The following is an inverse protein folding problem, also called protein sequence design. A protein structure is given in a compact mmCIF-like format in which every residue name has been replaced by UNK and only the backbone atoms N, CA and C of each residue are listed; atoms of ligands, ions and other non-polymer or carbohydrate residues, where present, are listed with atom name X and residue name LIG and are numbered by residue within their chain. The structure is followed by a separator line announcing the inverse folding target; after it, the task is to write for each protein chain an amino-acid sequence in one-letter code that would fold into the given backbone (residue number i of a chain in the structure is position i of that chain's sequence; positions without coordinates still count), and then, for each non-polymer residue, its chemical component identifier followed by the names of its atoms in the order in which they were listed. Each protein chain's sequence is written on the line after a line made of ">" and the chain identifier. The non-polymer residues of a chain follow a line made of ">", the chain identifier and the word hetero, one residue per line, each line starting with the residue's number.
data_IF_853833984540
#
_entry.id   IF_853833984540
#
_cell.length_a   1.000
_cell.length_b   1.000
_cell.length_c   1.000
_cell.angle_alpha   90.00
_cell.angle_beta   90.00
_cell.angle_gamma   90.00
#
_symmetry.space_group_name_H-M   'P 1'
#
loop_
_entity.id
_entity.type
_entity.pdbx_description
1 polymer ?
#
# COMPACT_ATOMS: atom_id res chain seq x y z
N UNK A 1 28.06 45.46 -17.69
CA UNK A 1 27.24 44.17 -17.84
C UNK A 1 27.99 43.27 -16.29
N UNK A 2 27.47 43.07 -15.59
CA UNK A 2 27.47 41.78 -14.49
C UNK A 2 27.37 40.80 -14.43
N UNK A 3 27.66 40.21 -14.83
CA UNK A 3 27.12 38.50 -15.13
C UNK A 3 27.56 38.13 -13.80
N UNK A 4 25.89 37.43 -13.20
CA UNK A 4 25.68 36.52 -11.96
C UNK A 4 24.91 35.89 -11.87
N UNK A 5 25.90 34.60 -11.88
CA UNK A 5 25.52 33.38 -12.26
C UNK A 5 24.97 33.16 -10.62
N UNK A 6 23.63 32.53 -10.67
CA UNK A 6 23.14 32.18 -9.43
C UNK A 6 24.22 30.75 -9.02
N UNK A 7 24.42 30.86 -7.73
CA UNK A 7 25.27 29.41 -7.49
C UNK A 7 23.88 28.47 -6.99
N UNK A 8 23.83 27.32 -7.88
CA UNK A 8 22.82 26.49 -7.04
C UNK A 8 23.33 25.84 -6.20
N UNK A 9 22.43 26.15 -4.86
CA UNK A 9 22.69 25.19 -3.61
C UNK A 9 22.99 24.45 -3.82
N UNK A 10 24.04 23.51 -3.62
CA UNK A 10 24.56 21.86 -3.30
C UNK A 10 22.98 21.55 -2.49
N UNK A 11 21.64 20.51 -3.46
CA UNK A 11 20.89 19.79 -3.05
C UNK A 11 21.94 18.88 -1.66
N UNK A 12 21.31 18.70 -0.68
CA UNK A 12 21.41 17.65 0.43
C UNK A 12 21.11 16.62 -0.69
N UNK A 13 21.44 15.35 0.16
CA UNK A 13 21.58 14.04 -0.18
C UNK A 13 19.78 13.98 0.03
N UNK A 14 18.84 13.10 -1.18
CA UNK A 14 17.61 12.86 -0.86
C UNK A 14 17.38 11.50 0.07
N UNK A 15 16.67 12.02 1.10
CA UNK A 15 16.19 11.20 2.19
C UNK A 15 14.92 10.55 1.38
N UNK A 16 15.13 9.37 0.98
CA UNK A 16 14.52 8.19 0.63
C UNK A 16 13.86 7.30 1.75
N UNK A 17 12.09 7.28 1.78
CA UNK A 17 12.03 6.45 3.28
C UNK A 17 11.38 5.11 1.82
N UNK A 18 12.19 3.64 2.78
CA UNK A 18 11.95 2.65 2.40
C UNK A 18 11.16 1.73 3.59
N UNK A 19 10.10 1.17 3.30
CA UNK A 19 9.05 0.19 3.97
C UNK A 19 9.24 -1.16 3.53
N UNK A 20 8.99 -2.22 4.09
CA UNK A 20 9.27 -3.86 3.89
C UNK A 20 8.29 -4.10 4.72
N UNK A 21 7.73 -5.10 4.35
CA UNK A 21 6.44 -6.30 4.34
C UNK A 21 7.40 -7.13 5.49
N UNK A 22 7.14 -7.90 6.42
CA UNK A 22 7.70 -8.62 7.95
C UNK A 22 7.36 -9.92 6.65
N UNK A 23 8.96 -10.77 7.19
CA UNK A 23 8.81 -12.34 6.84
C UNK A 23 8.37 -12.73 7.92
N UNK A 24 8.61 -12.62 8.92
CA UNK A 24 8.23 -13.88 10.24
C UNK A 24 7.64 -13.00 11.45
N UNK A 25 7.05 -13.97 12.36
CA UNK A 25 7.66 -13.38 13.85
C UNK A 25 8.81 -13.05 14.46
N UNK A 26 9.59 -13.34 14.19
CA UNK A 26 11.27 -13.06 14.85
C UNK A 26 11.65 -11.83 14.14
N UNK A 27 11.08 -11.60 12.55
CA UNK A 27 11.62 -10.43 11.98
C UNK A 27 10.54 -9.00 12.59
N UNK A 28 9.31 -9.03 12.99
CA UNK A 28 8.63 -8.32 13.82
C UNK A 28 8.85 -7.97 14.94
N UNK A 29 9.57 -8.85 15.98
CA UNK A 29 10.65 -7.72 17.28
C UNK A 29 11.32 -6.63 16.43
N UNK A 30 11.32 -6.31 15.36
CA UNK A 30 12.74 -5.42 14.40
C UNK A 30 11.70 -3.82 14.57
N UNK A 31 10.06 -4.07 14.48
CA UNK A 31 9.49 -2.99 13.52
C UNK A 31 9.91 -1.85 14.67
N UNK A 32 9.28 -0.76 13.46
CA UNK A 32 9.06 -0.55 12.25
C UNK A 32 9.79 -0.76 10.96
N UNK A 33 9.59 -1.86 10.18
CA UNK A 33 10.17 -1.91 9.05
C UNK A 33 10.90 -0.94 8.36
N UNK A 34 10.51 0.15 8.65
CA UNK A 34 11.06 1.64 7.81
C UNK A 34 12.38 2.01 8.01
N UNK A 35 13.04 2.18 7.02
CA UNK A 35 14.39 3.39 7.03
C UNK A 35 14.44 4.63 5.78
N UNK A 36 15.08 5.33 6.62
CA UNK A 36 15.69 6.54 5.62
C UNK A 36 16.57 5.86 4.75
N UNK A 37 16.74 6.28 3.57
CA UNK A 37 17.79 5.56 2.93
C UNK A 37 18.34 7.07 2.17
N UNK A 38 20.03 7.48 2.93
CA UNK A 38 20.68 9.14 1.92
C UNK A 38 20.89 8.64 0.77
N UNK A 39 20.33 9.08 -0.08
CA UNK A 39 20.64 8.85 -1.65
C UNK A 39 21.33 10.21 -2.13
N UNK A 40 22.66 9.99 -2.57
CA UNK A 40 23.75 10.97 -3.54
C UNK A 40 23.15 11.33 -4.36
N UNK A 41 23.21 12.73 -5.15
CA UNK A 41 23.20 13.03 -5.98
C UNK A 41 23.46 12.83 -7.35
N UNK A 42 23.95 11.32 -7.55
CA UNK A 42 24.58 10.70 -8.57
C UNK A 42 24.38 9.42 -8.82
N UNK A 43 23.85 8.55 -7.19
CA UNK A 43 23.26 7.76 -7.53
C UNK A 43 21.80 7.40 -8.62
N UNK A 44 22.16 6.49 -9.19
CA UNK A 44 20.95 5.74 -9.83
C UNK A 44 20.34 4.97 -9.01
N UNK A 45 19.07 4.70 -10.07
CA UNK A 45 17.87 3.41 -9.52
C UNK A 45 18.96 2.42 -8.91
N UNK A 46 19.40 1.97 -9.58
CA UNK A 46 20.33 0.26 -9.29
C UNK A 46 21.03 0.66 -8.26
N UNK A 47 21.62 1.82 -8.15
CA UNK A 47 22.40 1.87 -6.90
C UNK A 47 21.76 2.01 -5.87
N UNK A 48 20.45 2.32 -5.86
CA UNK A 48 19.41 2.44 -4.47
C UNK A 48 19.04 1.20 -4.34
N UNK A 49 18.51 0.35 -5.56
CA UNK A 49 18.34 -0.83 -5.45
C UNK A 49 19.24 -1.81 -4.61
N UNK A 50 20.50 -1.37 -5.16
CA UNK A 50 21.45 -2.73 -4.44
C UNK A 50 21.55 -2.08 -2.42
N UNK A 51 21.32 -1.14 -2.08
CA UNK A 51 21.02 -0.65 -1.03
C UNK A 51 19.92 -0.88 -0.11
N UNK A 52 18.87 -1.41 -1.36
CA UNK A 52 17.58 -2.09 -0.72
C UNK A 52 18.18 -3.60 -0.40
N UNK A 53 18.58 -3.89 -1.47
CA UNK A 53 18.92 -5.38 -1.38
C UNK A 53 19.67 -5.36 0.00
N UNK A 54 21.18 -5.19 0.43
CA UNK A 54 21.78 -5.07 1.52
C UNK A 54 20.86 -5.12 2.56
N UNK A 55 19.49 -4.16 2.86
CA UNK A 55 18.29 -4.29 3.67
C UNK A 55 17.64 -5.29 3.97
N UNK A 56 17.08 -5.95 2.88
CA UNK A 56 16.21 -7.01 2.76
C UNK A 56 17.17 -8.09 3.53
N UNK A 57 15.73 -8.98 4.03
CA UNK A 57 16.52 -10.44 5.13
C UNK A 57 16.54 -11.02 4.04
N UNK A 58 17.38 -12.01 4.45
CA UNK A 58 18.23 -12.72 2.99
C UNK A 58 17.24 -14.06 3.93
N UNK A 59 16.40 -14.49 2.57
CA UNK A 59 15.78 -15.96 2.65
C UNK A 59 15.98 -16.55 1.21
N UNK A 60 15.49 -18.14 1.26
CA UNK A 60 15.61 -18.73 -0.05
C UNK A 60 14.24 -18.54 -0.83
N UNK A 61 14.34 -18.64 -2.13
CA UNK A 61 13.15 -19.17 -2.93
C UNK A 61 12.22 -17.78 -2.82
N UNK A 62 13.04 -16.40 -2.66
CA UNK A 62 11.55 -15.29 -2.13
C UNK A 62 11.65 -14.19 -3.86
N UNK A 63 10.72 -13.49 -3.89
CA UNK A 63 10.78 -12.74 -4.74
C UNK A 63 10.58 -11.32 -3.87
N UNK A 64 10.89 -10.14 -3.75
CA UNK A 64 10.31 -9.11 -3.48
C UNK A 64 10.32 -7.91 -4.52
N UNK A 65 9.36 -7.24 -4.54
CA UNK A 65 9.11 -6.07 -5.46
C UNK A 65 9.20 -5.33 -4.85
N UNK A 66 9.93 -4.30 -5.46
CA UNK A 66 10.06 -2.50 -5.24
C UNK A 66 8.67 -1.86 -5.66
N UNK A 67 7.79 -0.89 -4.77
CA UNK A 67 7.25 -0.45 -5.75
C UNK A 67 6.79 0.85 -5.16
N UNK A 68 6.09 1.98 -5.98
CA UNK A 68 6.41 3.10 -5.38
C UNK A 68 4.95 3.36 -4.79
N UNK A 69 3.81 2.48 -4.67
CA UNK A 69 2.30 1.94 -5.14
C UNK A 69 1.96 2.61 -5.94
N UNK A 70 2.40 3.02 -7.43
CA UNK A 70 1.68 3.28 -8.25
C UNK A 70 2.33 2.27 -9.13
N UNK A 71 3.68 1.68 -9.18
CA UNK A 71 3.84 1.53 -9.96
C UNK A 71 4.70 0.22 -9.42
N UNK A 72 5.74 -0.68 -10.18
CA UNK A 72 6.68 -1.56 -9.71
C UNK A 72 8.24 -0.72 -10.18
N UNK A 73 9.00 -0.77 -9.92
CA UNK A 73 9.99 -0.03 -10.07
C UNK A 73 11.35 -1.34 -10.50
N UNK A 74 11.24 -2.25 -9.54
CA UNK A 74 12.02 -3.08 -9.63
C UNK A 74 11.51 -4.55 -9.28
N UNK A 75 12.21 -5.58 -9.15
CA UNK A 75 11.73 -7.28 -8.75
C UNK A 75 13.22 -7.48 -7.87
N UNK A 76 13.30 -8.06 -7.03
CA UNK A 76 14.74 -8.54 -6.49
C UNK A 76 14.02 -10.29 -6.42
N UNK A 77 15.00 -10.66 -6.94
CA UNK A 77 15.10 -12.38 -6.86
C UNK A 77 16.22 -12.82 -5.97
N UNK A 78 16.03 -13.24 -4.44
CA UNK A 78 16.39 -14.34 -3.89
C UNK A 78 16.74 -15.50 -3.83
N UNK A 79 17.65 -16.00 -4.78
CA UNK A 79 17.71 -17.33 -5.02
C UNK A 79 17.88 -18.52 -3.66
N UNK A 80 19.22 -18.06 -2.83
CA UNK A 80 19.06 -18.59 -1.67
C UNK A 80 19.90 -17.40 -0.75
N UNK A 81 20.35 -17.24 0.38
CA UNK A 81 20.51 -16.11 1.28
C UNK A 81 22.21 -15.20 0.94
N UNK A 82 22.77 -15.83 0.03
CA UNK A 82 24.04 -15.43 -0.67
C UNK A 82 23.84 -15.10 -2.03
N UNK A 83 23.20 -15.30 -2.47
CA UNK A 83 22.67 -15.88 -4.10
C UNK A 83 21.41 -14.98 -4.23
N UNK A 84 21.26 -13.23 -4.94
CA UNK A 84 20.37 -12.75 -5.56
C UNK A 84 20.90 -12.09 -7.01
N UNK A 85 19.13 -11.52 -7.52
CA UNK A 85 19.53 -10.78 -8.46
C UNK A 85 18.37 -9.70 -8.77
N UNK A 86 18.53 -8.65 -9.41
CA UNK A 86 17.62 -7.65 -9.54
C UNK A 86 16.82 -7.56 -10.95
N UNK A 87 15.76 -7.29 -11.74
CA UNK A 87 15.81 -6.46 -12.89
C UNK A 87 14.99 -5.24 -12.18
N UNK A 88 15.22 -4.21 -13.02
CA UNK A 88 14.65 -2.90 -13.02
C UNK A 88 13.16 -2.84 -13.98
N UNK A 89 12.24 -2.19 -13.40
CA UNK A 89 11.03 -2.05 -14.62
C UNK A 89 11.35 -0.79 -16.02
N UNK A 90 12.16 0.02 -15.43
CA UNK A 90 12.24 1.15 -16.11
C UNK A 90 13.99 1.13 -16.48
N UNK A 91 14.47 1.68 -17.43
CA UNK A 91 15.85 2.02 -17.85
C UNK A 91 16.34 2.75 -16.61
N UNK A 92 17.63 2.32 -16.64
CA UNK A 92 18.14 2.88 -15.29
C UNK A 92 18.63 4.49 -15.23
N UNK A 93 18.17 5.08 -14.47
CA UNK A 93 18.50 6.88 -14.60
C UNK A 93 18.71 7.07 -13.03
N UNK A 94 19.15 8.37 -13.17
CA UNK A 94 19.49 8.99 -11.78
C UNK A 94 18.08 9.37 -10.37
N UNK A 95 18.61 8.73 -9.76
CA UNK A 95 17.92 9.12 -8.86
C UNK A 95 16.89 10.02 -8.73
N UNK A 96 17.38 11.61 -8.56
CA UNK A 96 17.83 12.95 -8.44
C UNK A 96 16.76 12.85 -9.67
N UNK A 97 16.53 12.31 -10.76
CA UNK A 97 15.51 12.66 -11.57
C UNK A 97 14.24 12.01 -11.60
N UNK A 98 13.85 11.46 -10.66
CA UNK A 98 13.07 11.05 -9.93
C UNK A 98 12.01 11.58 -9.03
N UNK A 99 10.67 11.50 -9.19
CA UNK A 99 10.06 12.06 -8.39
C UNK A 99 9.51 10.71 -6.81
N UNK A 100 10.67 10.09 -7.04
CA UNK A 100 10.54 8.95 -5.64
C UNK A 100 10.57 9.66 -4.53
N UNK A 101 10.46 8.99 -3.36
CA UNK A 101 10.59 10.20 -1.81
C UNK A 101 9.85 8.72 -0.93
N UNK A 102 9.15 7.52 -1.68
CA UNK A 102 8.77 6.48 -1.22
C UNK A 102 9.14 5.17 -1.84
N UNK A 103 9.31 4.13 -0.83
CA UNK A 103 9.34 2.53 -1.85
C UNK A 103 8.65 1.97 -0.69
N UNK A 104 8.20 0.64 -1.39
CA UNK A 104 7.83 -0.21 -0.27
C UNK A 104 8.00 -1.55 -1.21
N UNK A 105 8.89 -2.29 -0.25
CA UNK A 105 9.08 -3.94 -0.61
C UNK A 105 8.17 -4.83 -0.26
N UNK A 106 7.38 -5.37 -0.66
CA UNK A 106 6.72 -6.38 -1.12
C UNK A 106 7.51 -7.66 -1.04
N UNK A 107 7.16 -8.98 -0.04
CA UNK A 107 7.93 -9.96 0.16
C UNK A 107 6.58 -11.31 -0.29
N UNK A 108 7.45 -12.10 -1.52
CA UNK A 108 6.57 -13.01 -1.78
C UNK A 108 7.03 -14.61 -2.10
N UNK A 109 6.86 -15.83 -1.61
CA UNK A 109 7.35 -16.73 -1.69
C UNK A 109 5.75 -17.86 -2.22
N UNK A 110 6.04 -18.92 -2.34
CA UNK A 110 5.62 -19.53 -3.63
C UNK A 110 3.98 -20.06 -2.85
N UNK A 111 4.20 -20.07 -1.54
CA UNK A 111 2.76 -20.54 -0.57
C UNK A 111 1.72 -19.02 -1.02
N UNK A 112 2.22 -18.22 -0.84
CA UNK A 112 1.36 -16.99 -1.38
C UNK A 112 0.16 -17.05 -2.38
N UNK A 113 0.90 -17.61 -3.50
CA UNK A 113 -0.12 -18.15 -4.55
C UNK A 113 -0.98 -19.19 -4.97
N UNK A 114 -1.07 -19.72 -2.92
CA UNK A 114 -1.78 -21.28 -3.10
C UNK A 114 -2.76 -20.69 -2.59
N UNK A 115 -4.19 -21.41 -2.30
CA UNK A 115 -5.32 -21.04 -1.53
C UNK A 115 -6.33 -21.97 -1.71
N UNK A 116 -6.72 -22.02 -0.48
CA UNK A 116 -8.10 -23.04 -0.65
C UNK A 116 -8.68 -23.01 -1.34
N UNK A 117 -9.59 -23.96 -2.14
CA UNK A 117 -11.41 -24.01 -2.38
C UNK A 117 -11.90 -23.93 -1.46
N UNK A 118 -13.33 -23.15 -0.48
CA UNK A 118 -13.92 -22.89 0.07
C UNK A 118 -14.97 -23.92 0.55
N UNK A 119 -15.28 -24.69 -1.06
CA UNK A 119 -16.48 -25.53 -1.01
C UNK A 119 -15.62 -27.03 -1.23
N UNK A 120 -14.78 -27.59 -2.40
CA UNK A 120 -13.96 -28.56 -2.01
C UNK A 120 -12.69 -29.02 -1.86
N UNK A 121 -12.59 -27.91 -0.94
CA UNK A 121 -11.21 -28.01 0.30
C UNK A 121 -9.76 -27.90 -0.70
N UNK A 122 -9.91 -28.16 -2.01
CA UNK A 122 -8.88 -28.10 -2.65
C UNK A 122 -7.87 -27.11 -2.94
N UNK A 123 -6.63 -27.22 -3.52
CA UNK A 123 -5.41 -26.60 -3.23
C UNK A 123 -5.53 -26.00 -4.42
N UNK A 124 -6.07 -24.69 -4.63
CA UNK A 124 -5.73 -24.42 -6.13
C UNK A 124 -4.61 -23.05 -6.27
N UNK A 125 -4.06 -23.22 -7.40
CA UNK A 125 -2.46 -22.31 -7.87
C UNK A 125 -3.18 -21.16 -8.43
N UNK A 126 -2.74 -19.92 -7.99
CA UNK A 126 -2.91 -18.30 -8.95
C UNK A 126 -1.83 -18.30 -9.51
N UNK A 127 -1.85 -18.20 -11.21
CA UNK A 127 -1.37 -18.19 -12.31
C UNK A 127 -0.66 -19.29 -12.47
N UNK A 128 -1.20 -20.87 -12.89
CA UNK A 128 -0.87 -22.04 -12.73
C UNK A 128 0.59 -21.90 -14.13
N UNK A 129 -0.06 -20.78 -14.79
CA UNK A 129 0.69 -20.50 -16.21
C UNK A 129 2.09 -20.47 -16.15
N UNK A 130 2.54 -19.24 -15.08
CA UNK A 130 3.46 -18.95 -14.30
C UNK A 130 4.25 -19.92 -14.25
N UNK A 131 5.86 -20.71 -14.88
CA UNK A 131 6.32 -21.63 -14.49
C UNK A 131 7.35 -21.04 -12.93
N UNK A 132 7.75 -20.20 -13.28
CA UNK A 132 8.57 -19.33 -12.15
C UNK A 132 7.87 -18.67 -10.74
N UNK A 133 8.36 -18.21 -9.71
CA UNK A 133 7.76 -17.43 -8.65
C UNK A 133 7.78 -15.69 -9.41
N UNK A 134 9.01 -15.49 -9.82
CA UNK A 134 9.10 -14.08 -10.28
C UNK A 134 7.99 -13.72 -11.30
N UNK A 135 7.22 -14.67 -12.19
CA UNK A 135 6.36 -14.75 -13.48
C UNK A 135 4.81 -14.61 -12.47
N UNK A 136 4.92 -15.32 -11.66
CA UNK A 136 3.77 -15.22 -10.69
C UNK A 136 3.70 -14.16 -10.08
N UNK A 137 4.54 -13.07 -9.57
CA UNK A 137 5.09 -11.79 -9.05
C UNK A 137 4.66 -10.32 -10.30
N UNK A 138 5.37 -11.02 -11.49
CA UNK A 138 4.53 -10.11 -12.43
C UNK A 138 3.32 -9.98 -12.70
N UNK A 139 2.53 -11.46 -12.65
CA UNK A 139 1.38 -11.41 -12.78
C UNK A 139 0.51 -10.28 -11.60
N UNK A 140 1.02 -10.80 -10.46
CA UNK A 140 0.08 -10.16 -9.77
C UNK A 140 0.18 -8.83 -9.66
N UNK A 141 1.88 -8.33 -9.75
CA UNK A 141 1.85 -6.90 -9.39
C UNK A 141 0.93 -6.05 -10.33
N UNK A 142 1.44 -6.74 -11.72
CA UNK A 142 0.39 -5.94 -13.11
C UNK A 142 -1.05 -6.10 -12.77
N UNK A 143 -1.33 -7.19 -11.89
CA UNK A 143 -3.01 -6.91 -11.70
C UNK A 143 -3.07 -5.94 -10.18
N UNK A 144 -2.16 -5.73 -9.39
CA UNK A 144 -2.19 -5.05 -8.44
C UNK A 144 -2.40 -3.58 -8.61
N UNK A 145 -1.83 -2.85 -9.75
CA UNK A 145 -2.15 -1.97 -10.28
C UNK A 145 -2.65 -1.44 -11.36
N UNK A 146 -3.81 -2.48 -11.54
CA UNK A 146 -4.31 -2.50 -12.85
C UNK A 146 -5.68 -0.91 -12.80
N UNK A 147 -5.59 -0.54 -11.80
CA UNK A 147 -6.01 1.11 -12.03
C UNK A 147 -5.59 2.53 -11.75
N UNK A 148 -5.54 3.31 -12.26
CA UNK A 148 -5.54 4.74 -11.47
C UNK A 148 -6.64 5.63 -10.91
N UNK A 149 -6.45 5.63 -9.56
CA UNK A 149 -7.22 6.87 -8.86
C UNK A 149 -6.96 7.91 -9.85
N UNK A 150 -8.55 8.15 -10.43
CA UNK A 150 -8.96 9.55 -11.10
C UNK A 150 -8.69 10.53 -9.74
N UNK A 151 -9.46 10.91 -9.00
CA UNK A 151 -9.38 11.82 -7.76
C UNK A 151 -7.87 11.75 -7.12
N UNK A 152 -7.16 13.04 -6.75
CA UNK A 152 -6.16 13.27 -6.12
C UNK A 152 -6.27 13.21 -4.06
N UNK A 153 -7.47 13.41 -3.77
CA UNK A 153 -7.71 13.08 -2.64
C UNK A 153 -8.66 13.91 -2.53
N UNK A 154 -9.37 13.69 -1.13
CA UNK A 154 -11.10 14.57 -0.53
C UNK A 154 -11.15 14.23 0.53
N UNK A 155 -12.66 14.44 0.97
CA UNK A 155 -13.11 14.35 1.98
C UNK A 155 -13.54 13.08 2.04
N UNK A 156 -13.47 12.06 3.14
CA UNK A 156 -13.99 10.83 3.55
C UNK A 156 -15.15 10.39 4.06
N UNK A 157 -16.31 9.54 3.16
CA UNK A 157 -17.46 9.61 3.83
C UNK A 157 -17.57 7.63 4.04
N UNK A 158 -17.43 7.56 4.93
CA UNK A 158 -18.49 5.86 4.82
C UNK A 158 -19.51 4.88 5.22
N UNK A 159 -20.31 4.91 4.40
CA UNK A 159 -21.86 4.00 4.77
C UNK A 159 -22.35 6.03 5.30
N UNK A 160 -22.50 7.04 4.81
CA UNK A 160 -22.70 8.44 5.04
C UNK A 160 -22.31 8.70 6.31
N UNK A 161 -21.52 8.18 7.12
CA UNK A 161 -20.32 8.67 8.22
C UNK A 161 -18.84 9.19 7.99
N UNK A 162 -18.94 10.77 7.65
CA UNK A 162 -17.67 11.52 7.65
C UNK A 162 -16.93 11.19 8.20
N UNK A 163 -15.35 11.61 7.72
CA UNK A 163 -14.22 11.21 8.63
C UNK A 163 -14.25 12.65 9.06
N UNK A 164 -14.77 13.06 9.79
CA UNK A 164 -14.50 14.85 10.30
C UNK A 164 -16.03 15.37 9.83
N UNK A 165 -15.91 16.45 9.05
CA UNK A 165 -17.54 17.13 8.45
C UNK A 165 -17.03 16.99 6.68
N UNK A 166 -18.14 17.11 6.25
CA UNK A 166 -18.28 17.17 5.16
C UNK A 166 -17.23 18.73 4.35
N UNK A 167 -16.60 18.25 3.19
CA UNK A 167 -15.65 19.37 2.93
C UNK A 167 -14.13 19.55 4.43
N UNK A 168 -14.12 18.81 4.89
CA UNK A 168 -13.37 18.91 6.00
C UNK A 168 -12.35 17.71 5.95
N UNK A 169 -10.85 17.90 6.32
CA UNK A 169 -9.72 17.08 6.23
C UNK A 169 -9.58 16.21 4.79
N UNK A 170 -9.11 17.47 4.39
CA UNK A 170 -8.42 16.79 3.00
C UNK A 170 -7.18 16.22 2.67
N UNK A 171 -7.92 14.78 2.37
CA UNK A 171 -6.58 13.70 2.44
C UNK A 171 -6.04 13.26 0.73
N UNK A 172 -4.66 13.66 0.83
CA UNK A 172 -4.39 13.64 -0.18
C UNK A 172 -4.14 12.25 -0.89
N UNK A 173 -4.27 11.47 -1.81
CA UNK A 173 -3.67 10.25 -2.15
C UNK A 173 -2.58 10.33 -2.29
N UNK A 174 -1.85 9.62 -1.70
CA UNK A 174 -0.60 9.35 -1.84
C UNK A 174 -0.45 7.75 -2.97
N UNK A 175 -1.11 6.49 -2.85
CA UNK A 175 -1.13 5.23 -3.92
C UNK A 175 -2.55 4.54 -3.73
N UNK A 176 -2.62 3.79 -4.87
CA UNK A 176 -3.95 2.93 -4.69
C UNK A 176 -3.69 1.79 -5.20
N UNK A 177 -4.40 0.67 -4.74
CA UNK A 177 -4.15 -0.63 -4.91
C UNK A 177 -5.48 -1.13 -5.49
N UNK A 178 -5.26 -2.08 -6.40
CA UNK A 178 -6.56 -2.70 -7.16
C UNK A 178 -6.72 -4.41 -7.04
N UNK A 179 -7.43 -4.83 -6.48
CA UNK A 179 -7.13 -6.60 -6.91
C UNK A 179 -8.56 -6.71 -7.26
N UNK A 180 -8.95 -8.33 -7.29
CA UNK A 180 -10.15 -8.81 -7.99
C UNK A 180 -11.19 -8.32 -6.50
N UNK A 181 -10.31 -8.72 -5.54
CA UNK A 181 -11.61 -8.59 -4.12
C UNK A 181 -11.11 -7.63 -3.42
N UNK A 182 -10.74 -6.00 -3.85
CA UNK A 182 -10.21 -5.27 -2.93
C UNK A 182 -9.51 -3.96 -3.77
N UNK A 183 -10.00 -2.81 -3.00
CA UNK A 183 -9.34 -1.89 -3.25
C UNK A 183 -8.58 -1.26 -1.66
N UNK A 184 -7.57 -0.93 -1.82
CA UNK A 184 -6.87 -0.42 -0.78
C UNK A 184 -6.21 1.45 -1.11
N UNK A 185 -6.85 2.74 -0.83
CA UNK A 185 -6.19 3.87 -0.70
C UNK A 185 -5.16 4.35 0.55
N UNK A 186 -3.93 4.54 0.40
CA UNK A 186 -3.23 5.43 1.28
C UNK A 186 -3.00 6.69 1.06
N UNK A 187 -3.08 7.56 2.16
CA UNK A 187 -3.16 8.81 1.89
C UNK A 187 -1.34 9.62 2.69
N UNK A 188 -1.10 10.58 2.14
CA UNK A 188 -0.02 10.61 2.74
C UNK A 188 0.25 11.07 4.30
N UNK A 189 -1.05 11.90 4.68
CA UNK A 189 -0.76 11.68 6.48
C UNK A 189 -0.64 10.42 7.28
N UNK A 190 -0.20 9.27 6.33
CA UNK A 190 -0.45 8.08 6.99
C UNK A 190 -2.12 6.94 7.18
N UNK A 191 -2.95 7.83 6.49
CA UNK A 191 -4.09 7.22 6.62
C UNK A 191 -4.26 6.18 5.76
N UNK A 192 -5.22 5.04 5.63
CA UNK A 192 -5.14 4.34 4.87
C UNK A 192 -6.52 3.79 4.62
N UNK A 193 -7.42 3.97 3.52
CA UNK A 193 -8.64 3.18 3.68
C UNK A 193 -8.45 1.88 2.77
N UNK A 194 -9.34 0.84 2.97
CA UNK A 194 -9.34 -0.79 2.84
C UNK A 194 -10.91 -0.94 2.17
N UNK A 195 -11.12 -1.46 1.06
CA UNK A 195 -12.53 -2.28 0.80
C UNK A 195 -12.57 -2.98 0.41
N UNK A 196 -13.38 -4.09 0.62
CA UNK A 196 -13.38 -5.26 0.28
C UNK A 196 -14.82 -5.28 -0.18
N UNK A 197 -14.70 -6.74 -1.14
CA UNK A 197 -15.27 -6.93 -2.04
C UNK A 197 -15.95 -5.83 -2.34
N UNK A 198 -15.52 -4.36 -3.54
CA UNK A 198 -16.28 -3.59 -4.05
C UNK A 198 -17.30 -3.63 -5.06
N UNK A 199 -18.50 -3.47 -4.47
CA UNK A 199 -19.44 -3.61 -6.03
C UNK A 199 -19.84 -1.89 -6.51
N UNK A 200 -19.81 -2.16 -8.04
CA UNK A 200 -20.11 -0.97 -8.72
C UNK A 200 -19.35 0.34 -8.61
N UNK A 201 -18.12 0.97 -9.24
CA UNK A 201 -17.04 1.51 -8.60
C UNK A 201 -17.28 2.74 -9.68
N UNK A 202 -17.69 3.82 -9.18
CA UNK A 202 -17.34 5.01 -9.98
C UNK A 202 -16.21 5.93 -9.92
N UNK A 203 -15.06 5.61 -10.67
CA UNK A 203 -13.29 6.24 -10.73
C UNK A 203 -13.74 7.90 -11.45
N UNK A 204 -14.09 8.70 -10.83
CA UNK A 204 -13.97 10.14 -11.66
C UNK A 204 -13.07 11.08 -11.24
N UNK A 205 -12.86 12.02 -12.04
CA UNK A 205 -11.75 12.70 -11.75
C UNK A 205 -11.71 13.79 -10.59
N UNK A 206 -13.07 13.82 -10.19
CA UNK A 206 -13.88 14.99 -9.09
C UNK A 206 -14.52 14.35 -7.67
N UNK A 207 -14.65 12.64 -8.48
CA UNK A 207 -15.12 12.03 -7.28
C UNK A 207 -14.66 10.67 -6.76
N UNK A 208 -14.64 9.62 -6.64
CA UNK A 208 -14.50 8.35 -6.03
C UNK A 208 -15.22 7.66 -5.46
N UNK A 209 -16.48 6.78 -6.22
CA UNK A 209 -17.79 6.10 -4.99
C UNK A 209 -17.69 4.68 -5.26
N UNK A 210 -17.56 3.87 -4.25
CA UNK A 210 -18.05 2.62 -4.29
C UNK A 210 -19.67 2.76 -3.56
N UNK A 211 -20.18 1.82 -4.75
CA UNK A 211 -21.85 1.64 -3.88
C UNK A 211 -22.03 0.75 -2.86
N UNK A 212 -21.49 0.04 -2.93
CA UNK A 212 -21.43 -1.05 -1.92
C UNK A 212 -20.04 -1.73 -1.69
N UNK A 213 -19.67 -2.57 -0.37
CA UNK A 213 -19.09 -3.24 0.24
C UNK A 213 -19.27 -3.82 0.88
N UNK A 214 -18.34 -5.48 1.08
CA UNK A 214 -18.51 -6.21 2.52
C UNK A 214 -17.81 -5.99 3.63
N UNK A 215 -17.13 -4.85 3.41
CA UNK A 215 -16.23 -4.60 4.65
C UNK A 215 -15.71 -3.17 4.39
N UNK A 216 -15.37 -1.95 5.03
CA UNK A 216 -14.34 -0.85 4.53
C UNK A 216 -13.83 -0.63 5.98
N UNK A 217 -12.52 -0.57 6.23
CA UNK A 217 -11.55 -0.39 7.13
C UNK A 217 -10.69 0.82 7.06
N UNK A 218 -11.17 1.71 7.82
CA UNK A 218 -10.24 2.95 7.85
C UNK A 218 -9.15 3.52 8.86
N UNK A 219 -8.03 3.49 8.62
CA UNK A 219 -7.08 3.21 9.28
C UNK A 219 -6.10 4.89 9.13
N UNK A 220 -5.87 5.14 11.00
CA UNK A 220 -5.32 6.55 10.89
C UNK A 220 -4.37 6.53 12.62
N UNK A 221 -3.38 7.53 12.38
CA UNK A 221 -2.78 7.69 13.73
C UNK A 221 -3.10 9.36 14.19
N UNK A 222 -3.03 9.34 15.56
CA UNK A 222 -3.74 10.09 16.28
C UNK A 222 -3.08 11.56 16.27
N UNK A 223 -3.54 12.28 15.78
CA UNK A 223 -3.37 13.47 14.91
C UNK A 223 -2.44 14.29 16.04
N UNK A 224 -1.21 14.97 15.59
CA UNK A 224 -0.10 15.53 16.78
C UNK A 224 0.66 14.51 16.89
N UNK A 225 0.39 13.18 17.50
CA UNK A 225 1.68 12.31 17.81
C UNK A 225 2.45 11.71 16.75
N UNK A 226 3.38 10.92 17.43
CA UNK A 226 4.08 10.67 16.43
C UNK A 226 3.32 9.32 15.55
N UNK A 227 3.76 8.78 14.81
CA UNK A 227 3.57 7.59 13.77
C UNK A 227 3.83 6.39 14.37
N UNK A 228 3.03 6.06 15.58
CA UNK A 228 3.60 4.46 15.79
C UNK A 228 2.62 3.84 16.31
N UNK A 229 2.99 2.76 16.33
CA UNK A 229 1.66 1.67 16.89
C UNK A 229 0.66 1.87 17.63
N UNK A 230 0.68 2.89 18.61
CA UNK A 230 0.50 2.62 20.18
C UNK A 230 -0.75 4.22 19.54
N UNK A 231 -0.19 4.85 18.49
CA UNK A 231 -1.33 5.69 18.21
C UNK A 231 -2.20 5.55 16.85
N UNK A 232 -1.99 4.46 16.63
CA UNK A 232 -2.54 3.76 15.60
C UNK A 232 -3.90 3.31 15.66
N UNK A 233 -5.10 4.23 15.09
CA UNK A 233 -6.31 4.18 15.12
C UNK A 233 -6.99 3.38 13.95
N UNK A 234 -8.65 2.50 14.31
CA UNK A 234 -9.12 2.20 13.12
C UNK A 234 -10.79 2.78 13.59
N UNK A 235 -11.25 2.60 12.52
CA UNK A 235 -12.75 2.65 12.22
C UNK A 235 -13.02 1.44 11.35
N UNK A 236 -13.70 0.05 11.76
CA UNK A 236 -14.40 -0.58 10.52
C UNK A 236 -15.84 -0.42 10.67
N UNK A 237 -16.42 -0.49 9.64
CA UNK A 237 -17.84 -0.87 9.00
C UNK A 237 -17.69 -2.35 8.37
N UNK A 238 -18.75 -3.17 8.56
CA UNK A 238 -18.64 -4.74 8.30
C UNK A 238 -19.89 -4.99 8.18
N UNK A 239 -20.53 -5.72 6.72
CA UNK A 239 -22.11 -6.29 6.52
C UNK A 239 -22.25 -7.32 7.41
N UNK A 240 -22.93 -7.80 8.16
CA UNK A 240 -23.31 -8.80 8.79
C UNK A 240 -23.87 -9.77 7.59
N UNK A 241 -24.41 -11.10 8.10
CA UNK A 241 -25.61 -11.71 6.77
C UNK A 241 -26.64 -11.24 6.46
N UNK A 242 -27.27 -10.38 7.28
CA UNK A 242 -28.68 -9.60 7.27
C UNK A 242 -28.56 -8.59 6.22
N UNK A 243 -26.81 -8.04 5.60
CA UNK A 243 -26.86 -6.97 5.28
C UNK A 243 -26.86 -5.60 6.07
N UNK A 244 -26.91 -5.55 6.96
CA UNK A 244 -26.79 -4.38 8.31
C UNK A 244 -24.88 -4.15 8.59
N UNK A 245 -25.03 -2.77 8.75
CA UNK A 245 -23.46 -2.45 8.65
C UNK A 245 -23.57 -2.61 10.62
N UNK A 246 -22.11 -3.10 10.81
CA UNK A 246 -21.48 -2.73 11.88
C UNK A 246 -20.71 -1.79 12.09
N UNK A 247 -20.39 -1.05 12.86
CA UNK A 247 -19.42 0.17 13.03
C UNK A 247 -18.53 -0.43 14.49
N UNK A 248 -16.98 -0.46 14.70
CA UNK A 248 -16.29 -0.39 15.50
C UNK A 248 -15.45 0.90 15.35
N UNK A 249 -14.98 1.39 16.53
CA UNK A 249 -13.85 2.93 15.91
C UNK A 249 -13.23 2.88 17.57
N UNK A 250 -11.71 2.87 17.70
CA UNK A 250 -10.88 2.84 18.23
C UNK A 250 -9.56 2.95 18.17
N UNK A 251 -8.51 2.57 19.43
CA UNK A 251 -7.17 1.97 19.38
C UNK A 251 -7.16 0.81 18.12
N UNK A 252 -6.34 0.93 17.12
CA UNK A 252 -6.02 -0.75 16.29
C UNK A 252 -6.30 -2.24 17.55
N UNK A 253 -5.43 -1.97 18.60
CA UNK A 253 -5.35 -2.93 19.15
C UNK A 253 -6.57 -3.25 20.71
N UNK A 254 -7.51 -2.40 20.26
CA UNK A 254 -8.69 -2.50 21.60
C UNK A 254 -9.66 -2.80 20.81
N UNK A 255 -10.04 -2.77 19.29
CA UNK A 255 -10.62 -2.89 18.26
C UNK A 255 -10.72 -4.24 17.15
N UNK A 256 -11.58 -5.61 18.16
CA UNK A 256 -11.59 -6.57 17.11
C UNK A 256 -12.34 -6.78 16.49
N UNK A 257 -12.09 -7.48 15.31
CA UNK A 257 -12.62 -7.68 14.05
C UNK A 257 -14.06 -8.40 13.95
N UNK A 258 -14.81 -8.88 15.12
CA UNK A 258 -15.87 -9.33 15.22
C UNK A 258 -16.88 -8.17 16.52
N UNK A 259 -15.75 -7.28 16.77
CA UNK A 259 -16.82 -6.54 17.68
C UNK A 259 -17.51 -5.27 16.27
N UNK A 260 -18.40 -4.30 17.33
CA UNK A 260 -19.47 -3.28 16.24
C UNK A 260 -20.68 -3.51 16.65
N UNK A 261 -21.27 -2.28 16.60
CA UNK A 261 -22.84 -1.87 16.84
C UNK A 261 -23.14 -1.46 15.45
N UNK A 262 -24.82 -1.89 15.83
CA UNK A 262 -25.42 -1.55 14.43
C UNK A 262 -25.12 -0.07 13.93
N UNK A 263 -24.73 0.28 12.72
CA UNK A 263 -24.90 1.60 12.47
C UNK A 263 -25.90 1.87 11.50
N UNK A 264 -26.41 2.56 10.98
CA UNK A 264 -28.03 2.82 10.43
C UNK A 264 -27.15 3.98 8.78
N UNK A 265 -26.53 2.54 7.92
CA UNK A 265 -26.03 3.25 6.85
C UNK A 265 -27.54 4.19 5.96
N UNK A 266 -28.41 3.67 6.36
CA UNK A 266 -29.32 4.14 4.99
C UNK A 266 -29.32 3.54 3.67
N UNK A 267 -29.29 4.48 2.59
CA UNK A 267 -28.93 4.43 1.57
C UNK A 267 -27.54 4.97 0.80
N UNK A 268 -26.58 5.17 2.00
CA UNK A 268 -25.58 5.89 2.00
C UNK A 268 -24.92 4.76 1.20
N UNK A 269 -24.09 5.33 0.01
CA UNK A 269 -22.79 4.52 -0.53
C UNK A 269 -21.85 3.72 0.53
N UNK A 270 -20.84 2.64 0.14
CA UNK A 270 -20.06 2.08 1.16
C UNK A 270 -18.65 2.91 0.92
N UNK A 271 -18.38 3.53 0.11
CA UNK A 271 -17.36 5.02 0.11
C UNK A 271 -17.89 6.17 -0.72
N UNK A 272 -17.65 7.07 -0.45
CA UNK A 272 -17.38 8.53 -1.25
C UNK A 272 -15.81 9.10 -0.76
N UNK A 273 -15.37 9.75 -1.81
CA UNK A 273 -14.26 10.48 -1.54
C UNK A 273 -14.69 12.17 -2.45
N UNK A 274 -15.12 12.75 -2.05
CA UNK A 274 -14.89 14.09 -2.87
C UNK A 274 -13.98 16.02 -2.31
#
# INVERSE_FOLDING_TARGET
>A
MLFRKKVKKKAGPIELTVDRESVCMGDDVTAPNEKIFPVAENETLSDVIEKICAYLPKMNDVVWSVDTGIKTEAYIVMETKNRYWYELCEQDKRFAETEIHYLHCRYFHTGRFLYRDQMSGERIEKYPECGELLDKVKCFMGEYFKEELKIKGGSVCIWGEWFGRPGDNFHQVKTVKWTEDSISIHFKGGESLYITDPEVVENKADRFVVRDASRVLWIWYLYGEKQVYRNLCVRQYRKNEEGLILRAEGKRRDVKEDSGVLFPAGKSCAVLIE
#
